data_IF_505606596158
#
_entry.id   IF_505606596158
#
_cell.length_a   1.000
_cell.length_b   1.000
_cell.length_c   1.000
_cell.angle_alpha   90.00
_cell.angle_beta   90.00
_cell.angle_gamma   90.00
#
_symmetry.space_group_name_H-M   'P 1'
#
loop_
_entity.id
_entity.type
_entity.pdbx_description
1 polymer ?
#
# COMPACT_ATOMS: atom_id res chain seq x y z
N UNK A 1 21.40 46.58 41.24
CA UNK A 1 20.55 46.57 43.01
C UNK A 1 19.31 46.22 43.50
N UNK A 2 19.19 45.43 43.24
CA UNK A 2 18.27 44.98 45.08
C UNK A 2 17.75 45.96 45.28
N UNK A 3 16.27 45.36 45.69
CA UNK A 3 15.69 43.93 46.34
C UNK A 3 14.52 43.98 46.63
N UNK A 4 14.07 43.17 46.93
CA UNK A 4 12.89 42.55 47.69
C UNK A 4 12.26 43.84 48.97
N UNK A 5 11.15 43.62 49.24
CA UNK A 5 10.48 43.41 50.69
C UNK A 5 9.20 43.08 50.80
N UNK A 6 8.63 42.21 51.84
CA UNK A 6 7.06 41.59 51.99
C UNK A 6 6.68 42.10 52.85
N UNK A 7 5.05 41.48 53.49
CA UNK A 7 4.06 42.48 53.64
C UNK A 7 3.68 42.19 55.16
N UNK A 8 2.34 42.66 55.42
CA UNK A 8 1.60 41.50 56.44
C UNK A 8 -0.08 42.73 56.43
N UNK A 9 -1.19 42.11 57.26
CA UNK A 9 -1.35 40.69 57.13
C UNK A 9 -3.05 40.43 57.09
N UNK A 10 -3.50 39.39 57.31
CA UNK A 10 -4.63 38.72 57.84
C UNK A 10 -5.99 38.99 57.78
N UNK A 11 -7.18 38.39 57.64
CA UNK A 11 -7.95 37.85 57.76
C UNK A 11 -9.37 36.77 57.05
N UNK A 12 -9.34 35.97 57.87
CA UNK A 12 -10.40 34.62 58.18
C UNK A 12 -11.89 35.13 57.91
N UNK A 13 -12.17 33.80 56.59
CA UNK A 13 -13.90 34.19 56.45
C UNK A 13 -14.14 32.91 55.68
N UNK A 14 -14.73 31.89 56.48
CA UNK A 14 -15.41 30.80 56.67
C UNK A 14 -16.69 30.89 55.28
N UNK A 15 -16.39 29.91 54.37
CA UNK A 15 -17.32 28.78 53.91
C UNK A 15 -17.62 28.26 53.38
N UNK A 16 -17.37 26.98 52.79
CA UNK A 16 -17.39 25.83 51.89
C UNK A 16 -18.78 25.43 51.35
N UNK A 17 -19.10 25.51 49.62
CA UNK A 17 -19.60 24.75 48.63
C UNK A 17 -20.51 23.66 49.44
N UNK A 18 -21.63 23.64 49.22
CA UNK A 18 -22.39 22.73 48.63
C UNK A 18 -22.02 21.86 46.86
N UNK A 19 -21.63 21.25 46.84
CA UNK A 19 -21.45 20.31 45.64
C UNK A 19 -22.23 19.50 45.00
N UNK A 20 -23.16 19.76 44.32
CA UNK A 20 -24.22 18.75 43.78
C UNK A 20 -23.99 17.69 42.82
N UNK A 21 -24.44 16.70 42.97
CA UNK A 21 -23.34 15.84 42.15
C UNK A 21 -24.36 15.84 40.70
N UNK A 22 -23.31 15.79 39.67
CA UNK A 22 -23.72 15.21 38.00
C UNK A 22 -23.31 13.79 37.71
N UNK A 23 -23.93 13.25 37.82
CA UNK A 23 -23.49 12.14 37.39
C UNK A 23 -23.65 12.00 35.67
N UNK A 24 -22.22 11.78 35.13
CA UNK A 24 -21.91 11.74 33.69
C UNK A 24 -21.89 10.47 33.46
N UNK A 25 -23.29 10.61 32.31
CA UNK A 25 -23.43 9.17 31.46
C UNK A 25 -22.89 9.10 30.68
N UNK A 26 -22.24 8.26 30.59
CA UNK A 26 -21.02 7.02 29.27
C UNK A 26 -22.00 6.86 28.88
N UNK A 27 -22.29 7.49 27.87
CA UNK A 27 -22.73 7.24 26.46
C UNK A 27 -22.31 5.80 25.47
N UNK A 28 -22.13 4.80 26.14
CA UNK A 28 -22.05 3.51 25.48
C UNK A 28 -22.28 3.29 24.17
N UNK A 29 -21.88 4.11 22.84
CA UNK A 29 -22.57 3.51 21.46
C UNK A 29 -21.71 2.26 21.43
N UNK A 30 -22.96 0.88 21.26
CA UNK A 30 -22.68 -0.02 20.65
C UNK A 30 -22.64 0.14 19.37
N UNK A 31 -21.39 -0.05 18.95
CA UNK A 31 -21.36 -0.08 17.40
C UNK A 31 -21.69 -1.49 16.78
N UNK A 32 -22.91 -1.37 16.29
CA UNK A 32 -23.71 -2.83 15.72
C UNK A 32 -22.40 -2.80 14.82
N UNK A 33 -21.58 -4.06 14.68
CA UNK A 33 -20.41 -4.41 13.48
C UNK A 33 -21.52 -4.47 12.22
N UNK A 34 -21.43 -3.98 11.49
CA UNK A 34 -21.65 -3.30 9.90
C UNK A 34 -22.21 -4.71 9.20
N UNK A 35 -23.11 -5.13 8.63
CA UNK A 35 -23.15 -6.05 7.85
C UNK A 35 -22.45 -5.85 6.41
N UNK A 36 -21.95 -6.65 5.56
CA UNK A 36 -20.97 -6.70 4.41
C UNK A 36 -21.63 -5.92 3.12
N UNK A 37 -22.96 -5.77 3.54
CA UNK A 37 -23.61 -5.05 2.32
C UNK A 37 -24.28 -3.90 2.78
N UNK A 38 -23.34 -2.74 3.52
CA UNK A 38 -23.56 -1.48 4.45
C UNK A 38 -22.22 -0.40 4.20
N UNK A 39 -21.36 -1.09 3.39
CA UNK A 39 -19.95 -0.04 2.36
C UNK A 39 -20.67 0.76 1.27
N UNK A 40 -21.11 2.19 1.83
CA UNK A 40 -21.33 3.24 0.80
C UNK A 40 -19.96 2.94 -0.30
N UNK A 41 -20.32 2.02 -1.78
CA UNK A 41 -18.65 2.20 -2.50
C UNK A 41 -18.34 3.71 -3.16
N UNK A 42 -19.38 4.26 -3.02
CA UNK A 42 -18.94 5.43 -3.86
C UNK A 42 -18.36 6.46 -2.82
N UNK A 43 -18.95 6.78 -1.52
CA UNK A 43 -18.17 7.70 -0.40
C UNK A 43 -18.55 7.26 0.62
N UNK A 44 -17.75 7.13 1.57
CA UNK A 44 -17.71 6.85 2.99
C UNK A 44 -18.43 7.65 3.66
N UNK A 45 -19.23 7.14 4.49
CA UNK A 45 -20.67 8.36 5.58
C UNK A 45 -19.14 8.55 6.35
N UNK A 46 -19.36 9.65 7.13
CA UNK A 46 -18.19 10.76 7.97
C UNK A 46 -17.87 9.50 9.15
N UNK A 47 -19.07 8.51 9.97
CA UNK A 47 -18.55 8.07 10.70
C UNK A 47 -17.72 6.82 10.12
N UNK A 48 -17.54 5.88 9.12
CA UNK A 48 -16.87 5.31 8.42
C UNK A 48 -15.68 6.14 7.94
N UNK A 49 -15.51 7.41 7.82
CA UNK A 49 -14.44 7.46 7.35
C UNK A 49 -13.58 8.23 8.90
N UNK A 50 -14.14 8.08 10.00
CA UNK A 50 -13.68 8.13 11.28
C UNK A 50 -13.29 7.04 11.68
N UNK A 51 -13.72 6.08 11.80
CA UNK A 51 -13.60 4.41 11.92
C UNK A 51 -12.29 4.00 11.17
N UNK A 52 -12.54 4.13 9.85
CA UNK A 52 -10.76 4.17 8.77
C UNK A 52 -9.92 4.67 9.44
N UNK A 53 -10.01 6.44 10.44
CA UNK A 53 -8.62 7.18 10.18
C UNK A 53 -8.25 6.56 11.87
N UNK A 54 -9.65 5.72 13.15
CA UNK A 54 -8.96 4.77 13.90
C UNK A 54 -8.03 3.99 13.92
N UNK A 55 -8.51 2.97 12.30
CA UNK A 55 -7.81 1.73 12.16
C UNK A 55 -6.42 2.05 11.73
N UNK A 56 -6.36 3.19 10.75
CA UNK A 56 -4.92 3.75 9.94
C UNK A 56 -3.94 4.05 11.45
N UNK A 57 -4.47 4.31 12.42
CA UNK A 57 -3.74 5.26 13.68
C UNK A 57 -3.54 3.61 14.18
N UNK A 58 -4.29 2.50 14.38
CA UNK A 58 -3.84 1.40 15.21
C UNK A 58 -2.79 0.48 14.82
N UNK A 59 -2.88 0.68 13.29
CA UNK A 59 -1.68 0.00 11.80
C UNK A 59 -0.32 0.60 12.28
N UNK A 60 -0.71 1.76 12.66
CA UNK A 60 0.85 2.75 12.17
C UNK A 60 1.69 2.30 13.11
N UNK A 61 1.80 2.01 14.32
CA UNK A 61 3.11 1.17 14.92
C UNK A 61 3.75 0.03 14.72
N UNK A 62 2.52 -1.45 13.87
CA UNK A 62 3.27 -2.29 13.28
C UNK A 62 3.61 -2.27 11.72
N UNK A 63 2.93 -1.35 11.48
CA UNK A 63 3.66 -1.49 9.71
C UNK A 63 4.99 0.04 9.93
N UNK A 64 5.04 0.64 10.89
CA UNK A 64 6.10 1.63 10.81
C UNK A 64 7.00 0.30 11.33
N UNK A 65 7.08 -0.63 12.45
CA UNK A 65 8.05 -1.80 12.34
C UNK A 65 8.46 -2.33 11.11
N UNK A 66 7.63 -2.88 10.35
CA UNK A 66 7.60 -3.94 9.58
C UNK A 66 7.94 -2.92 8.47
N UNK A 67 8.23 -1.63 7.76
CA UNK A 67 8.77 -0.67 7.15
C UNK A 67 10.39 -0.52 7.10
N UNK A 68 10.24 -0.40 8.44
CA UNK A 68 11.93 -0.35 9.12
C UNK A 68 12.28 -1.61 8.72
N UNK A 69 11.89 -2.77 9.23
CA UNK A 69 12.42 -4.18 8.55
C UNK A 69 12.53 -4.49 7.08
N UNK A 70 12.05 -4.04 6.17
CA UNK A 70 12.25 -3.82 5.07
C UNK A 70 10.84 -5.21 4.81
N UNK A 71 9.84 -5.36 5.81
CA UNK A 71 9.02 -6.39 6.03
C UNK A 71 7.33 -5.74 5.42
N UNK A 72 7.42 -4.64 5.25
CA UNK A 72 6.11 -3.90 4.88
C UNK A 72 4.84 -5.47 3.79
N UNK A 73 5.74 -5.33 2.71
CA UNK A 73 5.30 -6.64 1.43
C UNK A 73 4.92 -7.59 2.24
N UNK A 74 5.54 -7.96 3.24
CA UNK A 74 4.91 -9.18 3.60
C UNK A 74 3.88 -9.20 4.77
N UNK A 75 3.65 -8.44 5.00
CA UNK A 75 2.11 -8.29 6.09
C UNK A 75 1.32 -9.45 5.74
N UNK A 76 0.87 -9.99 6.76
CA UNK A 76 -0.03 -11.60 7.12
C UNK A 76 -1.33 -10.39 6.97
N UNK A 77 -2.67 -12.09 7.04
CA UNK A 77 -3.81 -11.03 8.04
C UNK A 77 -3.70 -11.26 9.63
N UNK A 78 -3.02 -12.07 9.59
CA UNK A 78 -2.68 -12.35 10.86
C UNK A 78 -2.00 -10.58 11.83
N UNK A 79 -1.40 -10.41 11.04
CA UNK A 79 -0.44 -8.99 11.90
C UNK A 79 -1.21 -8.06 11.35
N UNK A 80 -2.22 -7.87 10.07
CA UNK A 80 -3.02 -6.81 10.10
C UNK A 80 -3.57 -6.33 11.05
N UNK A 81 -4.83 -7.56 11.40
CA UNK A 81 -5.76 -8.03 12.84
C UNK A 81 -5.31 -7.84 14.05
N UNK A 82 -4.05 -8.49 14.51
CA UNK A 82 -3.77 -8.26 16.09
C UNK A 82 -4.14 -6.68 16.52
N UNK A 83 -3.21 -6.06 15.79
CA UNK A 83 -4.00 -4.41 16.70
C UNK A 83 -4.92 -4.16 16.58
N UNK A 84 -6.05 -4.66 16.51
CA UNK A 84 -7.68 -3.83 16.00
C UNK A 84 -8.69 -4.26 17.07
N UNK A 85 -9.24 -3.61 17.23
CA UNK A 85 -11.07 -3.85 18.29
C UNK A 85 -11.66 -4.87 17.57
N UNK A 86 -12.77 -5.39 17.68
CA UNK A 86 -13.62 -6.27 17.30
C UNK A 86 -14.27 -5.49 16.56
N UNK A 87 -14.56 -4.23 16.62
CA UNK A 87 -15.70 -3.19 15.76
C UNK A 87 -14.67 -3.05 14.85
N UNK A 88 -13.39 -2.60 14.65
CA UNK A 88 -12.49 -2.57 14.02
C UNK A 88 -12.09 -3.82 12.89
N UNK A 89 -12.02 -4.91 13.17
CA UNK A 89 -12.37 -6.33 12.22
C UNK A 89 -12.99 -6.46 11.80
N UNK A 90 -14.63 -6.17 12.08
CA UNK A 90 -15.75 -6.24 11.53
C UNK A 90 -15.68 -5.08 10.45
N UNK A 91 -14.97 -4.05 10.34
CA UNK A 91 -15.21 -3.17 9.26
C UNK A 91 -13.92 -3.63 8.26
N UNK A 92 -12.79 -3.84 8.36
CA UNK A 92 -12.15 -4.66 7.53
C UNK A 92 -12.50 -5.68 6.65
N UNK A 93 -13.31 -6.91 7.59
CA UNK A 93 -13.80 -8.11 6.97
C UNK A 93 -15.12 -7.56 5.81
N UNK A 94 -15.98 -6.22 6.07
CA UNK A 94 -16.59 -6.08 5.44
C UNK A 94 -16.19 -5.47 4.19
N UNK A 95 -14.54 -4.46 3.97
CA UNK A 95 -13.98 -4.63 3.05
C UNK A 95 -13.68 -5.83 1.77
N UNK A 96 -12.57 -6.71 2.82
CA UNK A 96 -12.89 -7.62 1.92
C UNK A 96 -13.08 -8.29 1.41
N UNK A 97 -15.00 -8.67 1.88
CA UNK A 97 -16.23 -8.94 1.43
C UNK A 97 -16.52 -8.28 0.12
N UNK A 98 -15.67 -6.82 0.06
CA UNK A 98 -16.22 -6.01 -1.68
C UNK A 98 -15.95 -7.30 -2.50
N UNK A 99 -16.91 -7.21 -3.96
CA UNK A 99 -16.49 -8.22 -5.15
C UNK A 99 -16.17 -7.02 -5.81
N UNK A 100 -15.19 -6.90 -6.80
CA UNK A 100 -14.77 -6.20 -7.80
C UNK A 100 -15.84 -5.55 -8.31
N UNK A 101 -16.40 -6.50 -9.11
CA UNK A 101 -18.13 -6.50 -9.65
C UNK A 101 -18.95 -5.38 -9.36
N UNK A 102 -18.66 -5.31 -7.90
CA UNK A 102 -19.85 -4.44 -6.98
C UNK A 102 -19.29 -2.99 -7.13
N UNK A 103 -17.93 -2.56 -7.98
CA UNK A 103 -17.03 -1.35 -8.02
C UNK A 103 -17.46 -0.89 -9.46
N UNK A 104 -18.14 -2.19 -10.29
CA UNK A 104 -17.93 -1.60 -11.89
C UNK A 104 -17.01 -2.27 -12.63
N UNK A 105 -15.55 -2.77 -12.36
CA UNK A 105 -14.31 -3.13 -12.25
C UNK A 105 -14.54 -4.61 -12.94
N UNK A 106 -13.55 -4.79 -14.45
CA UNK A 106 -14.04 -6.35 -14.80
C UNK A 106 -11.89 -6.62 -14.34
N UNK A 107 -11.24 -6.02 -13.39
CA UNK A 107 -10.56 -6.42 -13.02
C UNK A 107 -10.05 -7.98 -12.74
N UNK A 108 -9.26 -8.79 -13.49
CA UNK A 108 -9.11 -10.17 -13.02
C UNK A 108 -8.70 -10.73 -11.74
N UNK A 109 -9.65 -11.49 -10.73
CA UNK A 109 -9.43 -11.97 -9.40
C UNK A 109 -8.43 -12.60 -9.77
N UNK A 110 -7.22 -12.91 -9.23
CA UNK A 110 -6.01 -13.48 -9.03
C UNK A 110 -5.84 -14.55 -7.92
N UNK A 111 -7.28 -14.04 -6.94
CA UNK A 111 -6.92 -15.00 -5.45
C UNK A 111 -6.03 -14.45 -4.39
N UNK A 112 -6.13 -15.19 -3.50
CA UNK A 112 -4.91 -15.52 -2.63
C UNK A 112 -4.09 -16.49 -2.25
N UNK A 113 -2.75 -16.54 -2.39
CA UNK A 113 -1.64 -17.86 -2.08
C UNK A 113 -2.57 -18.82 -1.07
N UNK A 114 -2.67 -20.07 -1.13
CA UNK A 114 -3.22 -20.53 -0.39
C UNK A 114 -1.57 -20.82 0.77
N UNK A 115 -0.86 -20.50 0.33
CA UNK A 115 0.50 -20.61 0.94
C UNK A 115 1.62 -19.61 1.20
N UNK A 116 1.96 -19.26 2.21
CA UNK A 116 3.05 -17.78 1.90
C UNK A 116 3.60 -18.73 0.46
N UNK A 117 3.87 -17.52 -0.25
CA UNK A 117 4.86 -18.10 -1.34
C UNK A 117 6.48 -17.91 -0.98
N UNK A 118 7.20 -19.01 -1.40
CA UNK A 118 8.93 -18.82 -1.55
C UNK A 118 9.22 -17.56 -1.94
N UNK A 119 9.69 -16.37 -1.18
CA UNK A 119 10.06 -15.25 -1.45
C UNK A 119 11.31 -15.46 -1.50
N UNK A 120 12.19 -14.40 -2.19
CA UNK A 120 13.33 -14.05 -1.75
C UNK A 120 13.27 -12.54 -2.16
N UNK A 121 14.69 -11.85 -0.97
CA UNK A 121 14.48 -10.37 -0.67
C UNK A 121 15.38 -9.81 -2.13
N UNK A 122 14.89 -9.06 -3.23
CA UNK A 122 15.93 -8.43 -3.90
C UNK A 122 17.29 -7.64 -3.28
N UNK A 123 18.41 -7.58 -3.60
CA UNK A 123 19.66 -7.58 -2.96
C UNK A 123 19.09 -6.31 -2.41
N UNK A 124 20.05 -4.86 -1.89
CA UNK A 124 19.97 -3.65 -1.75
C UNK A 124 20.09 -2.67 -2.90
N UNK A 125 19.31 -1.85 -3.28
CA UNK A 125 19.29 -1.16 -4.46
C UNK A 125 19.03 0.44 -4.23
N UNK A 126 19.31 0.92 -5.06
CA UNK A 126 19.32 2.75 -5.29
C UNK A 126 19.43 3.57 -5.93
N UNK A 127 18.74 4.69 -6.06
CA UNK A 127 18.51 5.51 -7.28
C UNK A 127 19.06 6.46 -7.16
N UNK A 128 19.51 7.87 -7.88
CA UNK A 128 20.23 8.73 -7.94
C UNK A 128 19.48 9.87 -8.58
N UNK A 129 18.52 10.29 -7.47
CA UNK A 129 17.69 11.12 -7.77
C UNK A 129 17.92 12.61 -7.88
N UNK A 130 17.51 13.50 -8.76
CA UNK A 130 18.54 15.04 -8.57
C UNK A 130 19.74 14.92 -7.92
N UNK A 131 20.54 14.29 -8.28
CA UNK A 131 22.16 13.80 -7.53
C UNK A 131 21.73 13.57 -6.29
N UNK A 132 21.08 13.24 -5.40
CA UNK A 132 21.28 12.47 -4.46
C UNK A 132 20.94 11.22 -4.35
N UNK A 133 21.79 10.42 -4.14
CA UNK A 133 21.82 8.78 -3.71
C UNK A 133 20.57 8.67 -2.66
N UNK A 134 19.52 7.75 -2.89
CA UNK A 134 18.53 7.17 -2.39
C UNK A 134 18.34 5.91 -1.91
N UNK A 135 18.51 5.00 -1.16
CA UNK A 135 17.95 3.76 -1.48
C UNK A 135 16.71 3.31 -1.76
N UNK A 136 16.35 2.15 -2.12
CA UNK A 136 14.93 2.09 -2.27
C UNK A 136 14.57 1.15 -1.18
N UNK A 137 13.03 0.98 -0.77
CA UNK A 137 12.73 -0.06 0.47
C UNK A 137 13.42 -1.63 -0.30
N UNK A 138 13.03 -2.36 0.22
CA UNK A 138 13.37 -3.80 0.32
C UNK A 138 12.29 -4.43 -0.48
N UNK A 139 12.25 -5.21 -1.33
CA UNK A 139 11.35 -5.92 -2.52
C UNK A 139 11.85 -7.01 -2.40
N UNK A 140 10.62 -7.80 -2.28
CA UNK A 140 10.75 -9.56 -2.38
C UNK A 140 9.80 -9.87 -4.21
N UNK A 141 10.77 -11.07 -4.65
CA UNK A 141 10.15 -11.69 -5.83
C UNK A 141 10.01 -13.14 -5.40
N UNK A 142 9.59 -14.09 -6.47
CA UNK A 142 9.66 -15.45 -6.39
C UNK A 142 11.01 -15.80 -6.54
N UNK A 143 11.88 -16.83 -6.33
CA UNK A 143 13.33 -17.15 -7.06
C UNK A 143 13.13 -17.34 -8.20
N UNK A 144 12.45 -17.90 -8.99
CA UNK A 144 12.77 -17.79 -10.48
C UNK A 144 12.71 -16.52 -11.51
N UNK A 145 11.64 -15.57 -10.85
CA UNK A 145 11.21 -14.54 -11.13
C UNK A 145 12.58 -13.44 -10.90
N UNK A 146 13.13 -13.77 -9.71
CA UNK A 146 14.52 -12.94 -9.44
C UNK A 146 15.39 -13.48 -10.17
N UNK A 147 15.99 -14.59 -10.50
CA UNK A 147 16.24 -15.08 -11.20
C UNK A 147 16.71 -14.49 -12.99
N UNK A 148 15.31 -14.44 -13.33
CA UNK A 148 15.11 -14.27 -14.62
C UNK A 148 15.34 -12.79 -14.97
N UNK A 149 14.83 -11.81 -13.83
CA UNK A 149 15.08 -10.12 -13.49
C UNK A 149 16.73 -10.30 -14.10
N UNK A 150 17.46 -10.69 -12.97
CA UNK A 150 18.89 -10.46 -12.90
C UNK A 150 19.56 -10.93 -14.33
N UNK A 151 19.47 -11.76 -14.86
CA UNK A 151 19.45 -12.03 -15.96
C UNK A 151 18.83 -11.19 -17.11
N UNK A 152 17.72 -10.74 -17.25
CA UNK A 152 17.28 -9.20 -17.96
C UNK A 152 17.88 -8.24 -17.97
N UNK A 153 18.64 -7.51 -16.12
CA UNK A 153 18.95 -6.79 -16.12
C UNK A 153 20.63 -6.61 -16.50
N UNK A 154 21.36 -8.13 -16.10
CA UNK A 154 22.37 -8.31 -17.19
C UNK A 154 22.82 -7.76 -18.23
N UNK A 155 21.60 -8.24 -19.28
CA UNK A 155 21.76 -8.08 -20.49
C UNK A 155 21.25 -6.62 -21.06
N UNK A 156 20.60 -6.00 -20.04
CA UNK A 156 20.11 -4.61 -20.66
C UNK A 156 21.53 -3.66 -19.79
N UNK A 157 22.41 -3.91 -18.85
CA UNK A 157 23.44 -3.49 -18.86
C UNK A 157 24.55 -3.55 -20.27
N UNK A 158 24.89 -4.53 -20.42
CA UNK A 158 25.73 -4.76 -21.53
C UNK A 158 25.42 -3.98 -22.84
N UNK A 159 23.99 -3.60 -23.69
CA UNK A 159 23.26 -3.20 -24.51
C UNK A 159 23.55 -1.67 -24.03
N UNK A 160 22.80 -1.67 -23.12
CA UNK A 160 22.71 0.21 -22.64
C UNK A 160 23.85 0.87 -21.68
N UNK A 161 24.65 -0.14 -21.20
CA UNK A 161 25.17 0.64 -20.30
C UNK A 161 23.91 1.25 -18.57
N UNK A 162 23.47 0.46 -18.50
CA UNK A 162 22.35 1.10 -17.15
C UNK A 162 21.18 -0.38 -16.75
N UNK A 163 20.76 0.01 -15.82
CA UNK A 163 19.96 -1.28 -15.46
C UNK A 163 18.16 -0.74 -14.46
N UNK A 164 17.30 -1.21 -14.67
CA UNK A 164 15.99 -0.62 -14.11
C UNK A 164 16.21 -1.46 -12.72
N UNK A 165 15.99 -0.64 -11.75
CA UNK A 165 15.55 -1.32 -10.72
C UNK A 165 14.12 -1.55 -9.89
N UNK A 166 14.02 -2.91 -9.19
CA UNK A 166 12.45 -2.91 -8.74
C UNK A 166 12.25 -2.07 -7.38
N UNK A 167 10.78 -0.80 -8.09
CA UNK A 167 10.11 -0.33 -6.85
C UNK A 167 9.43 -1.14 -6.40
N UNK A 168 8.34 -1.45 -6.96
CA UNK A 168 7.38 -2.72 -6.28
C UNK A 168 7.48 -4.18 -6.64
N UNK A 169 8.31 -5.25 -5.58
CA UNK A 169 8.04 -6.40 -6.04
C UNK A 169 6.26 -6.86 -5.87
N UNK A 170 6.41 -8.10 -5.02
CA UNK A 170 5.46 -8.76 -4.02
C UNK A 170 5.20 -8.23 -3.39
N UNK A 171 3.29 -8.08 -3.23
CA UNK A 171 2.63 -7.47 -2.29
C UNK A 171 1.84 -8.50 -1.74
N UNK A 172 1.85 -8.86 -0.77
CA UNK A 172 1.04 -9.54 0.02
C UNK A 172 -0.67 -9.20 0.04
N UNK A 173 -1.67 -9.88 -0.12
CA UNK A 173 -2.58 -9.89 0.08
C UNK A 173 -3.52 -8.57 1.40
N UNK A 174 -3.27 -8.92 2.51
CA UNK A 174 -2.94 -7.83 3.60
C UNK A 174 -2.42 -6.71 3.06
N UNK A 175 -1.36 -6.63 2.94
CA UNK A 175 -0.88 -5.49 2.62
C UNK A 175 -1.40 -4.41 1.12
N UNK A 176 -2.12 -5.16 0.36
CA UNK A 176 -3.01 -4.76 -0.65
C UNK A 176 -3.80 -3.97 0.36
N UNK A 177 -4.68 -5.00 1.18
CA UNK A 177 -5.58 -4.33 1.48
C UNK A 177 -5.42 -2.89 2.45
N UNK A 178 -4.46 -2.95 3.13
CA UNK A 178 -3.45 -1.98 3.62
C UNK A 178 -3.38 -0.34 3.15
N UNK A 179 -3.10 -1.15 1.75
CA UNK A 179 -2.62 0.21 0.89
C UNK A 179 -4.08 1.09 -0.04
N UNK A 180 -4.79 0.23 0.16
CA UNK A 180 -6.33 0.40 0.02
C UNK A 180 -7.31 1.29 0.77
N UNK A 181 -7.05 1.06 2.11
CA UNK A 181 -7.49 1.50 3.36
C UNK A 181 -6.69 2.83 3.41
N UNK A 182 -5.12 2.77 3.51
CA UNK A 182 -4.70 4.41 3.17
C UNK A 182 -4.34 5.29 2.23
N UNK A 183 -5.08 4.76 1.10
CA UNK A 183 -4.86 4.98 -0.17
C UNK A 183 -6.32 6.18 -0.52
N UNK A 184 -7.79 5.48 0.58
CA UNK A 184 -8.83 6.16 0.26
C UNK A 184 -9.25 7.63 0.97
N UNK A 185 -8.29 7.92 1.65
CA UNK A 185 -8.97 9.33 1.82
C UNK A 185 -7.77 10.44 1.03
N UNK A 186 -6.83 10.26 0.35
CA UNK A 186 -6.55 10.67 -0.96
C UNK A 186 -7.63 11.03 -2.16
N UNK A 187 -8.29 9.53 -2.16
CA UNK A 187 -9.51 9.63 -3.06
C UNK A 187 -10.99 10.02 -2.66
N UNK A 188 -10.88 11.20 -2.34
CA UNK A 188 -11.88 11.52 -1.28
C UNK A 188 -12.94 10.47 -0.88
N UNK A 189 -12.04 9.74 0.37
CA UNK A 189 -13.18 8.28 0.66
C UNK A 189 -13.75 7.60 0.16
N UNK A 190 -13.76 7.59 -1.33
CA UNK A 190 -14.66 7.07 -2.38
C UNK A 190 -13.65 5.95 -3.06
N UNK A 191 -14.35 4.51 -2.42
CA UNK A 191 -13.93 3.03 -2.75
C UNK A 191 -13.54 2.98 -4.20
N UNK A 192 -14.76 3.02 -5.14
CA UNK A 192 -14.86 3.05 -6.73
C UNK A 192 -13.81 4.33 -7.20
N UNK A 193 -13.18 5.39 -6.75
CA UNK A 193 -12.10 6.27 -7.05
C UNK A 193 -10.83 5.07 -6.88
N UNK A 194 -10.60 5.07 -5.32
CA UNK A 194 -9.37 4.47 -5.16
C UNK A 194 -9.02 2.87 -6.25
N UNK A 195 -10.10 2.50 -5.93
CA UNK A 195 -10.22 1.26 -6.90
C UNK A 195 -9.24 1.45 -8.40
N UNK A 196 -9.87 2.32 -9.01
CA UNK A 196 -8.73 3.18 -10.54
C UNK A 196 -7.84 2.97 -10.25
N UNK A 197 -6.94 3.00 -8.94
CA UNK A 197 -5.71 3.23 -8.81
C UNK A 197 -5.06 2.15 -7.63
N UNK A 198 -5.42 1.55 -7.25
CA UNK A 198 -5.04 0.66 -6.04
C UNK A 198 -6.43 -0.97 -5.89
N UNK A 199 -5.98 -1.90 -6.11
CA UNK A 199 -6.93 -3.14 -6.84
C UNK A 199 -6.87 -3.22 -5.22
N UNK A 200 -8.42 -4.18 -5.00
CA UNK A 200 -8.67 -4.59 -4.07
C UNK A 200 -7.69 -5.79 -3.73
N UNK A 201 -7.54 -6.53 -2.39
CA UNK A 201 -7.25 -7.55 -2.10
C UNK A 201 -7.55 -8.47 -3.29
N UNK A 202 -6.37 -9.81 -3.79
CA UNK A 202 -6.78 -10.70 -4.35
C UNK A 202 -6.82 -10.12 -6.13
N UNK A 203 -7.10 -8.99 -6.16
CA UNK A 203 -6.85 -8.32 -7.89
C UNK A 203 -5.29 -7.58 -7.90
N UNK A 204 -4.54 -7.31 -7.48
CA UNK A 204 -3.36 -6.80 -7.81
C UNK A 204 -2.56 -8.38 -8.28
N UNK A 205 -1.59 -8.10 -9.23
CA UNK A 205 -0.63 -8.67 -10.01
C UNK A 205 0.54 -9.06 -8.89
N UNK A 206 0.93 -8.00 -8.20
CA UNK A 206 1.84 -8.35 -7.04
C UNK A 206 1.63 -9.21 -6.22
N UNK A 207 -0.22 -9.49 -6.27
CA UNK A 207 -0.53 -10.48 -5.49
C UNK A 207 -0.37 -12.34 -5.86
N UNK A 208 -0.19 -12.13 -7.00
CA UNK A 208 -0.07 -13.37 -7.67
C UNK A 208 1.55 -14.00 -8.26
N UNK A 209 1.78 -14.65 -7.24
CA UNK A 209 3.23 -15.16 -7.07
C UNK A 209 3.72 -16.04 -8.93
N UNK A 210 2.15 -16.69 -9.63
CA UNK A 210 2.40 -17.75 -10.88
C UNK A 210 2.28 -16.49 -12.24
N UNK A 211 1.98 -15.06 -11.69
CA UNK A 211 2.37 -14.22 -13.03
C UNK A 211 2.53 -13.00 -12.22
N UNK A 212 3.79 -13.18 -11.30
CA UNK A 212 4.39 -11.90 -10.36
C UNK A 212 4.54 -10.69 -11.20
N UNK A 213 3.49 -9.84 -10.91
CA UNK A 213 4.31 -8.49 -11.18
C UNK A 213 5.59 -7.61 -10.54
N UNK A 214 6.36 -6.40 -11.26
CA UNK A 214 7.12 -5.83 -11.03
C UNK A 214 6.72 -4.66 -11.45
N UNK A 215 7.30 -3.62 -10.63
CA UNK A 215 6.96 -2.30 -10.84
C UNK A 215 8.43 -1.47 -11.11
N UNK A 216 9.02 -1.42 -12.53
CA UNK A 216 10.55 -0.92 -12.71
C UNK A 216 10.72 0.84 -12.67
N UNK A 217 11.64 0.79 -11.95
CA UNK A 217 12.19 2.61 -11.90
C UNK A 217 13.55 2.71 -12.10
N UNK A 218 13.84 3.73 -13.21
CA UNK A 218 15.36 4.10 -13.68
C UNK A 218 16.26 4.30 -12.40
N UNK A 219 17.55 4.13 -13.09
CA UNK A 219 18.57 4.96 -11.96
C UNK A 219 18.21 6.27 -11.43
N UNK A 220 17.94 7.31 -12.22
CA UNK A 220 17.49 8.62 -12.41
C UNK A 220 16.02 8.86 -11.19
N UNK A 221 15.27 7.78 -11.13
CA UNK A 221 14.10 7.95 -10.21
C UNK A 221 12.75 8.01 -10.89
N UNK A 222 12.96 7.47 -12.47
CA UNK A 222 11.61 7.78 -13.05
C UNK A 222 10.34 6.71 -13.26
N UNK A 223 10.00 6.41 -12.83
CA UNK A 223 8.93 5.29 -12.34
C UNK A 223 7.68 5.37 -13.36
N UNK A 224 7.69 6.44 -13.86
CA UNK A 224 6.27 7.07 -14.38
C UNK A 224 4.52 6.62 -14.01
N UNK A 225 4.25 6.66 -13.07
CA UNK A 225 3.02 6.45 -12.09
C UNK A 225 2.18 7.48 -12.25
N UNK A 226 2.61 8.72 -12.14
CA UNK A 226 2.17 9.92 -12.36
C UNK A 226 2.23 10.51 -13.24
N UNK A 227 3.37 9.93 -14.58
CA UNK A 227 3.38 10.40 -15.79
C UNK A 227 4.37 9.27 -16.27
N UNK A 228 3.00 8.75 -16.95
CA UNK A 228 3.51 7.56 -18.07
C UNK A 228 4.61 7.64 -19.01
N UNK A 229 4.76 8.91 -19.69
CA UNK A 229 5.11 9.16 -20.89
C UNK A 229 6.71 9.92 -20.63
N UNK A 230 7.15 9.95 -19.21
CA UNK A 230 8.35 9.94 -18.98
C UNK A 230 9.35 8.46 -19.00
N UNK A 231 8.69 7.76 -18.36
CA UNK A 231 9.21 6.18 -18.03
C UNK A 231 9.08 5.66 -19.77
N UNK A 232 7.71 5.83 -20.81
CA UNK A 232 8.05 5.22 -21.90
C UNK A 232 8.96 6.02 -23.00
N UNK A 233 9.48 6.82 -22.83
CA UNK A 233 10.73 7.53 -23.04
C UNK A 233 11.97 7.17 -22.94
N UNK A 234 11.97 6.70 -22.17
CA UNK A 234 13.71 5.98 -21.90
C UNK A 234 13.46 4.60 -22.57
N UNK A 235 15.08 4.74 -23.27
CA UNK A 235 15.83 3.67 -23.67
C UNK A 235 15.73 2.22 -23.11
N UNK A 236 15.41 2.32 -21.57
CA UNK A 236 15.04 1.23 -21.05
C UNK A 236 13.92 0.88 -20.92
N UNK A 237 12.82 1.37 -21.71
CA UNK A 237 11.50 0.84 -21.83
C UNK A 237 11.64 0.24 -22.96
N UNK A 238 12.42 0.85 -24.33
CA UNK A 238 11.50 0.53 -25.55
C UNK A 238 12.89 -0.77 -25.90
N UNK A 239 13.91 -0.96 -24.65
CA UNK A 239 14.41 -2.27 -25.23
C UNK A 239 13.70 -3.50 -24.10
N UNK A 240 12.99 -3.03 -23.29
CA UNK A 240 12.13 -3.83 -22.55
C UNK A 240 11.26 -4.48 -23.47
N UNK A 241 10.38 -3.61 -24.48
CA UNK A 241 9.30 -4.20 -25.55
C UNK A 241 10.32 -5.07 -26.21
N UNK A 242 11.58 -4.73 -26.32
CA UNK A 242 12.11 -5.86 -27.78
C UNK A 242 13.03 -6.71 -27.02
N UNK A 243 12.96 -6.99 -26.16
CA UNK A 243 14.02 -8.15 -25.22
C UNK A 243 13.61 -8.62 -23.61
N UNK A 244 12.48 -8.34 -23.37
CA UNK A 244 11.96 -8.53 -21.95
C UNK A 244 11.06 -10.19 -22.06
N UNK A 245 10.49 -10.17 -22.99
CA UNK A 245 10.09 -11.79 -23.35
C UNK A 245 10.83 -12.73 -23.73
N UNK A 246 12.10 -12.36 -23.67
CA UNK A 246 13.08 -13.46 -23.79
C UNK A 246 13.56 -14.27 -22.21
N UNK A 247 12.75 -13.23 -21.67
CA UNK A 247 13.22 -13.25 -20.18
C UNK A 247 12.26 -13.92 -19.46
N UNK A 248 10.98 -14.08 -20.12
CA UNK A 248 9.64 -14.24 -19.72
C UNK A 248 9.03 -13.20 -18.81
N UNK A 249 9.11 -12.03 -19.10
CA UNK A 249 8.84 -10.74 -18.42
C UNK A 249 7.41 -10.16 -20.05
N UNK A 250 6.69 -9.54 -19.73
CA UNK A 250 5.46 -8.96 -20.06
C UNK A 250 4.69 -7.67 -19.90
N UNK A 251 4.72 -6.73 -20.58
CA UNK A 251 4.04 -5.88 -20.38
C UNK A 251 2.38 -5.76 -20.04
N UNK A 252 2.36 -5.94 -18.53
CA UNK A 252 0.02 -6.23 -17.98
C UNK A 252 -0.42 -5.33 -18.82
N UNK A 253 -0.24 -4.19 -18.90
CA UNK A 253 -1.30 -2.91 -19.76
C UNK A 253 -0.57 -1.97 -20.14
N UNK A 254 -0.65 -2.72 -21.44
CA UNK A 254 -0.71 -1.54 -22.71
C UNK A 254 -1.20 -0.82 -23.20
N UNK A 255 -1.23 0.11 -23.99
CA UNK A 255 -2.75 1.12 -24.11
C UNK A 255 -3.52 0.35 -25.07
N UNK A 256 -4.83 0.71 -24.68
CA UNK A 256 -5.75 -0.36 -24.95
C UNK A 256 -6.34 -2.00 -24.23
N UNK A 257 -5.47 -2.18 -23.57
CA UNK A 257 -5.90 -3.38 -22.84
C UNK A 257 -7.06 -3.93 -22.56
N UNK A 258 -7.30 -4.98 -22.46
CA UNK A 258 -8.33 -5.54 -22.17
C UNK A 258 -9.26 -5.74 -21.10
N UNK A 259 -8.21 -5.29 -19.77
CA UNK A 259 -8.33 -5.03 -18.46
C UNK A 259 -8.91 -4.11 -18.04
N UNK A 260 -9.11 -2.72 -18.86
CA UNK A 260 -9.90 -1.17 -19.21
C UNK A 260 -8.84 0.03 -17.94
N UNK A 261 -7.68 -1.17 -17.63
CA UNK A 261 -6.70 -0.61 -16.61
C UNK A 261 -5.72 0.43 -17.45
N UNK A 262 -5.59 2.08 -17.12
CA UNK A 262 -4.65 3.01 -17.80
C UNK A 262 -3.00 2.06 -18.31
N UNK A 263 -2.84 2.90 -18.66
CA UNK A 263 -1.49 2.39 -19.60
C UNK A 263 -0.47 2.81 -18.21
N UNK A 264 0.44 1.48 -18.25
CA UNK A 264 1.75 1.31 -17.06
C UNK A 264 2.74 0.92 -17.93
N UNK A 265 3.49 1.56 -17.87
CA UNK A 265 4.77 0.89 -18.80
C UNK A 265 5.79 0.77 -17.80
N UNK A 266 5.71 1.02 -16.65
CA UNK A 266 6.65 0.44 -15.71
C UNK A 266 5.88 -0.96 -15.14
N UNK A 267 5.08 -0.86 -15.47
CA UNK A 267 4.48 -2.50 -14.68
C UNK A 267 4.51 -3.72 -15.75
N UNK A 268 5.71 -4.72 -15.04
CA UNK A 268 5.35 -5.43 -15.88
C UNK A 268 5.34 -7.18 -15.46
N UNK A 269 5.23 -8.14 -15.38
CA UNK A 269 5.12 -9.55 -15.11
C UNK A 269 5.25 -10.62 -15.80
N UNK A 270 6.31 -11.38 -14.52
CA UNK A 270 7.18 -12.50 -14.80
C UNK A 270 5.58 -13.86 -15.14
N UNK A 271 5.97 -14.55 -16.21
CA UNK A 271 5.26 -15.96 -16.38
C UNK A 271 5.82 -17.02 -16.80
N UNK A 272 7.13 -17.01 -16.63
CA UNK A 272 8.11 -17.62 -16.96
C UNK A 272 9.33 -17.78 -18.43
N UNK A 273 9.88 -18.24 -18.30
CA UNK A 273 10.82 -18.44 -19.84
C UNK A 273 9.58 -19.49 -20.67
N UNK A 274 9.81 -18.84 -21.80
CA UNK A 274 9.01 -19.76 -23.40
C UNK A 274 9.81 -20.78 -23.90
N UNK A 275 9.95 -21.89 -23.42
CA UNK A 275 10.70 -22.68 -24.48
C UNK A 275 10.28 -22.61 -25.87
#
# INVERSE_FOLDING_TARGET
MSGRFTPPPGGAGSTSTRRRLAIAAAAAWLLCPLPASAVDVGRLSPDDAAALHAILQALEPSLTAKQRGGTAALLTWEELYEPLSPPQRAFLDAFRALKAASLGATAHFFGEPSAPPDLVPVGPQEIVKEGVAKPLDPQYLPREALSAYQRMMDAMEADLGTRLRVESGYRSPAYQLYLFLFYLPKHGDSITETNRFVALPGHSEHGYPPRQAVDFINEAGINGEDHPEEFEALPEYRWLEEHAARFGFALSYPRGNPHGTAFEPWHWHFEGEKE
#
